data_IF_728556945537
#
_entry.id   IF_728556945537
#
_cell.length_a   1.000
_cell.length_b   1.000
_cell.length_c   1.000
_cell.angle_alpha   90.00
_cell.angle_beta   90.00
_cell.angle_gamma   90.00
#
_symmetry.space_group_name_H-M   'P 1'
#
loop_
_entity.id
_entity.type
_entity.pdbx_description
1 polymer ?
#
# COMPACT_ATOMS: atom_id res chain seq x y z
N UNK A 1 -16.11 -22.55 26.92
CA UNK A 1 -15.34 -21.73 26.84
C UNK A 1 -14.73 -21.26 25.34
N UNK A 2 -14.28 -22.69 24.76
CA UNK A 2 -13.54 -22.07 23.24
C UNK A 2 -14.98 -21.84 22.46
N UNK A 3 -15.98 -21.74 22.41
CA UNK A 3 -16.95 -21.10 21.22
C UNK A 3 -17.10 -19.49 21.76
N UNK A 4 -17.30 -19.28 23.11
CA UNK A 4 -16.68 -17.73 23.26
C UNK A 4 -15.45 -17.27 23.15
N UNK A 5 -14.01 -17.69 22.74
CA UNK A 5 -13.16 -17.20 22.94
C UNK A 5 -13.28 -17.04 21.16
N UNK A 6 -14.06 -17.77 20.61
CA UNK A 6 -13.90 -17.52 18.77
C UNK A 6 -14.87 -16.87 18.65
N UNK A 7 -16.24 -16.81 19.02
CA UNK A 7 -16.70 -15.70 19.01
C UNK A 7 -16.11 -13.83 19.23
N UNK A 8 -15.50 -14.20 20.29
CA UNK A 8 -14.61 -12.96 20.53
C UNK A 8 -13.83 -12.68 19.78
N UNK A 9 -13.01 -13.08 19.13
CA UNK A 9 -11.66 -13.37 17.54
C UNK A 9 -12.34 -12.81 16.78
N UNK A 10 -13.81 -13.51 16.39
CA UNK A 10 -14.33 -12.89 15.44
C UNK A 10 -14.94 -11.69 15.03
N UNK A 11 -15.43 -10.88 16.40
CA UNK A 11 -16.05 -9.94 16.86
C UNK A 11 -14.93 -9.18 16.57
N UNK A 12 -13.67 -9.18 17.03
CA UNK A 12 -12.38 -8.24 16.95
C UNK A 12 -11.95 -7.76 15.35
N UNK A 13 -11.92 -9.05 14.52
CA UNK A 13 -11.57 -8.84 13.56
C UNK A 13 -12.83 -8.38 12.62
N UNK A 14 -13.91 -8.75 13.10
CA UNK A 14 -15.36 -8.20 12.55
C UNK A 14 -14.77 -6.43 12.16
N UNK A 15 -14.82 -6.29 13.64
CA UNK A 15 -14.41 -4.54 14.45
C UNK A 15 -13.68 -3.79 13.15
N UNK A 16 -12.40 -4.92 13.30
CA UNK A 16 -11.02 -3.84 12.90
C UNK A 16 -11.37 -4.00 10.92
N UNK A 17 -11.87 -4.68 10.19
CA UNK A 17 -12.68 -4.42 9.23
C UNK A 17 -13.84 -4.03 8.89
N UNK A 18 -14.85 -3.26 9.88
CA UNK A 18 -15.63 -2.47 9.44
C UNK A 18 -15.60 -1.13 8.55
N UNK A 19 -14.56 -0.31 9.15
CA UNK A 19 -14.47 1.08 8.52
C UNK A 19 -13.93 0.77 6.81
N UNK A 20 -13.84 -0.30 6.32
CA UNK A 20 -13.62 -0.55 5.28
C UNK A 20 -15.17 -1.17 4.39
N UNK A 21 -15.97 -1.66 4.95
CA UNK A 21 -17.27 -2.14 4.97
C UNK A 21 -18.29 -1.39 3.80
N UNK A 22 -18.65 -1.70 2.98
CA UNK A 22 -20.15 -1.04 1.89
C UNK A 22 -19.15 -0.32 1.05
N UNK A 23 -20.27 0.51 0.59
CA UNK A 23 -19.82 1.02 -1.46
C UNK A 23 -18.99 2.43 -0.52
N UNK A 24 -19.62 3.14 0.51
CA UNK A 24 -19.00 4.19 1.02
C UNK A 24 -17.68 4.39 2.07
N UNK A 25 -17.06 2.71 2.42
CA UNK A 25 -16.68 2.31 3.11
C UNK A 25 -14.86 3.03 2.84
N UNK A 26 -14.07 3.01 3.76
CA UNK A 26 -12.89 4.00 3.86
C UNK A 26 -11.98 2.88 2.74
N UNK A 27 -11.33 3.61 1.59
CA UNK A 27 -10.21 2.72 0.45
C UNK A 27 -9.73 2.60 1.91
N UNK A 28 -9.25 0.81 1.31
CA UNK A 28 -7.76 0.02 1.71
C UNK A 28 -6.55 0.92 1.26
N UNK A 29 -5.60 1.61 1.94
CA UNK A 29 -4.44 2.43 1.31
C UNK A 29 -2.90 1.50 1.02
N UNK A 30 -2.74 1.30 -0.34
CA UNK A 30 -1.83 0.65 -1.37
C UNK A 30 -0.82 1.24 -1.20
N UNK A 31 0.32 1.02 -0.63
CA UNK A 31 1.59 1.47 -1.05
C UNK A 31 2.34 0.88 -2.03
N UNK A 32 2.72 1.31 -3.03
CA UNK A 32 2.69 0.31 -4.70
C UNK A 32 5.02 1.04 -4.27
N UNK A 33 5.79 0.04 -4.14
CA UNK A 33 7.15 1.02 -3.68
C UNK A 33 8.02 -0.01 -4.89
N UNK A 34 8.70 0.75 -5.68
CA UNK A 34 9.16 0.14 -6.54
C UNK A 34 11.00 0.25 -5.92
N UNK A 35 11.47 -1.54 -6.42
CA UNK A 35 12.67 -1.35 -5.98
C UNK A 35 13.70 -1.37 -7.03
N UNK A 36 13.65 -0.71 -7.99
CA UNK A 36 14.78 -0.31 -8.75
C UNK A 36 13.99 1.19 -9.55
N UNK A 37 14.98 1.99 -10.75
CA UNK A 37 14.49 2.94 -11.25
C UNK A 37 14.01 3.17 -12.65
N UNK A 38 13.52 1.09 -13.07
CA UNK A 38 13.34 0.71 -14.11
C UNK A 38 12.10 0.80 -14.01
N UNK A 39 11.40 0.51 -12.74
CA UNK A 39 9.94 -0.21 -12.29
C UNK A 39 8.84 1.03 -12.95
N UNK A 40 8.29 1.05 -13.68
CA UNK A 40 7.02 1.65 -13.66
C UNK A 40 5.46 1.35 -12.88
N UNK A 41 5.69 2.18 -12.05
CA UNK A 41 4.10 2.14 -10.75
C UNK A 41 3.28 2.53 -11.35
N UNK A 42 3.29 2.65 -12.42
CA UNK A 42 1.75 3.24 -13.33
C UNK A 42 1.04 1.81 -13.84
N UNK A 43 2.26 1.19 -14.55
CA UNK A 43 2.09 -0.09 -15.18
C UNK A 43 1.18 -1.47 -14.40
N UNK A 44 2.67 -0.91 -12.89
CA UNK A 44 2.22 -2.21 -11.51
C UNK A 44 0.41 -2.36 -11.62
N UNK A 45 0.09 -0.65 -11.14
CA UNK A 45 -1.18 -0.12 -10.75
C UNK A 45 -1.95 -0.84 -12.17
N UNK A 46 -2.04 -0.49 -13.18
CA UNK A 46 -2.65 -1.71 -14.71
C UNK A 46 -2.64 -2.34 -14.41
N UNK A 47 -1.77 -3.18 -14.83
CA UNK A 47 -1.51 -4.23 -14.14
C UNK A 47 -2.83 -5.40 -13.34
N UNK A 48 -2.42 -4.64 -12.30
CA UNK A 48 -3.11 -5.03 -10.57
C UNK A 48 -4.87 -4.78 -11.47
N UNK A 49 -5.05 -3.78 -11.75
CA UNK A 49 -6.40 -3.07 -12.19
C UNK A 49 -6.84 -4.31 -13.36
N UNK A 50 -5.90 -4.26 -14.16
CA UNK A 50 -6.28 -5.46 -15.44
C UNK A 50 -6.76 -6.68 -15.14
N UNK A 51 -6.34 -7.19 -13.87
CA UNK A 51 -6.70 -8.50 -13.40
C UNK A 51 -7.88 -8.73 -13.20
N UNK A 52 -8.79 -7.87 -12.51
CA UNK A 52 -10.00 -7.93 -11.75
C UNK A 52 -11.44 -6.80 -12.72
N UNK A 53 -11.45 -6.41 -13.70
CA UNK A 53 -11.35 -5.91 -15.14
C UNK A 53 -12.18 -4.55 -14.36
N UNK A 54 -11.38 -3.67 -13.64
CA UNK A 54 -11.20 -2.41 -13.66
C UNK A 54 -10.75 -1.87 -14.34
N UNK A 55 -11.74 -0.85 -15.01
CA UNK A 55 -11.60 0.52 -16.11
C UNK A 55 -10.07 0.97 -16.14
N UNK A 56 -9.43 1.18 -16.99
CA UNK A 56 -8.36 2.29 -16.99
C UNK A 56 -8.44 3.99 -16.95
N UNK A 57 -9.29 4.23 -15.91
CA UNK A 57 -9.57 5.98 -15.96
C UNK A 57 -8.86 6.31 -15.01
N UNK A 58 -7.74 6.26 -14.76
CA UNK A 58 -6.78 7.27 -13.71
C UNK A 58 -5.47 7.97 -13.72
N UNK A 59 -5.21 9.04 -13.39
CA UNK A 59 -4.08 10.08 -13.55
C UNK A 59 -2.73 9.16 -13.19
N UNK A 60 -1.57 9.33 -13.57
CA UNK A 60 -0.37 9.06 -13.32
C UNK A 60 0.32 9.62 -12.06
N UNK A 61 -0.12 10.50 -11.48
CA UNK A 61 0.85 10.91 -10.28
C UNK A 61 -0.26 11.33 -9.26
N UNK A 62 -1.45 10.65 -9.16
CA UNK A 62 -1.94 11.36 -8.25
C UNK A 62 -2.81 9.70 -7.35
N UNK A 63 -2.76 10.06 -5.99
CA UNK A 63 -3.63 8.86 -5.45
C UNK A 63 -5.21 8.57 -6.29
N UNK A 64 -5.00 6.55 -6.86
CA UNK A 64 -6.32 6.48 -7.68
C UNK A 64 -7.06 6.05 -6.09
N UNK A 65 -8.36 6.05 -5.85
CA UNK A 65 -9.39 5.05 -5.30
C UNK A 65 -10.04 4.41 -6.39
N UNK A 66 -10.24 2.59 -6.52
CA UNK A 66 -10.93 2.12 -6.99
C UNK A 66 -11.74 1.23 -6.43
N UNK A 67 -12.76 1.18 -7.07
CA UNK A 67 -13.90 0.13 -6.33
C UNK A 67 -13.50 -1.43 -7.43
N UNK A 68 -13.46 -2.40 -6.21
CA UNK A 68 -13.08 -3.43 -6.81
C UNK A 68 -14.10 -4.27 -6.48
N UNK A 69 -15.53 -4.61 -7.42
CA UNK A 69 -16.46 -4.97 -7.17
C UNK A 69 -16.33 -6.42 -6.86
N UNK A 70 -15.79 -7.50 -7.75
CA UNK A 70 -15.44 -8.83 -7.54
C UNK A 70 -15.50 -9.41 -5.84
N UNK A 71 -14.77 -8.01 -4.91
CA UNK A 71 -14.80 -8.17 -3.71
C UNK A 71 -15.08 -7.26 -2.51
N UNK A 72 -16.17 -6.54 -3.14
CA UNK A 72 -16.45 -5.47 -2.71
C UNK A 72 -15.91 -4.35 -2.03
N UNK A 73 -14.82 -4.24 -2.32
CA UNK A 73 -13.56 -3.46 -1.30
C UNK A 73 -13.24 -2.20 -2.35
N UNK A 74 -12.93 -0.81 -1.30
CA UNK A 74 -12.71 0.34 -1.90
C UNK A 74 -11.23 0.06 -2.01
N UNK A 75 -9.95 0.36 -2.45
CA UNK A 75 -8.52 0.18 -2.60
C UNK A 75 -7.98 1.72 -2.66
N UNK A 76 -7.30 2.19 -2.14
CA UNK A 76 -6.74 3.44 -2.49
C UNK A 76 -4.95 3.09 -3.01
N UNK A 77 -4.93 3.18 -4.04
CA UNK A 77 -2.88 3.37 -4.85
C UNK A 77 -2.46 4.30 -4.37
N UNK A 78 -0.83 4.59 -3.47
CA UNK A 78 -0.43 5.48 -3.08
C UNK A 78 0.64 5.21 -4.29
N UNK A 79 0.79 5.76 -5.30
CA UNK A 79 2.40 5.46 -6.10
C UNK A 79 3.71 6.03 -5.46
N UNK A 80 4.53 5.11 -4.87
CA UNK A 80 5.80 5.39 -4.15
C UNK A 80 6.86 5.95 -5.45
N UNK A 81 7.96 6.70 -5.52
CA UNK A 81 8.56 7.07 -6.45
C UNK A 81 9.94 6.30 -5.79
N UNK A 82 11.13 5.72 -6.73
CA UNK A 82 12.34 5.38 -6.09
C UNK A 82 13.17 6.03 -5.28
N UNK A 83 12.66 7.06 -4.10
CA UNK A 83 13.52 7.66 -3.26
C UNK A 83 13.18 7.34 -1.99
N UNK A 84 14.19 7.23 -1.28
CA UNK A 84 14.06 6.99 0.23
C UNK A 84 12.66 7.94 1.10
N UNK A 85 12.64 8.90 1.39
CA UNK A 85 11.70 9.71 1.55
C UNK A 85 10.85 9.86 1.37
N UNK A 86 10.39 9.59 0.33
CA UNK A 86 8.81 9.19 -0.34
C UNK A 86 8.50 8.20 -0.26
N UNK A 87 9.43 7.43 -0.16
CA UNK A 87 8.99 5.64 -0.12
C UNK A 87 8.42 5.91 1.38
N UNK A 88 9.38 6.04 2.42
CA UNK A 88 8.85 6.66 3.92
C UNK A 88 7.45 6.97 4.18
N UNK A 89 7.70 8.42 3.76
CA UNK A 89 6.04 8.83 4.01
C UNK A 89 4.94 8.09 3.75
N UNK A 90 5.23 8.00 2.13
CA UNK A 90 3.52 6.56 1.42
C UNK A 90 3.83 5.20 2.68
N UNK A 91 4.64 4.68 3.02
CA UNK A 91 4.38 3.06 3.42
C UNK A 91 4.14 3.95 4.77
N UNK A 92 4.57 4.96 5.79
CA UNK A 92 3.67 4.83 7.02
C UNK A 92 2.38 5.49 7.25
N UNK A 93 1.38 5.69 6.24
CA UNK A 93 0.01 6.01 5.42
C UNK A 93 -0.40 4.53 4.95
N UNK A 94 0.22 3.67 5.18
CA UNK A 94 -0.22 2.70 4.41
C UNK A 94 -0.83 1.31 5.14
N UNK A 95 -2.35 0.91 4.34
CA UNK A 95 -2.82 -0.03 4.96
C UNK A 95 -1.72 -1.45 4.58
N UNK A 96 -1.50 -1.39 3.08
CA UNK A 96 -0.40 -3.05 2.51
C UNK A 96 0.40 -1.96 1.77
N UNK A 97 2.05 -2.87 1.85
CA UNK A 97 2.77 -2.27 0.99
C UNK A 97 2.86 -3.71 -0.23
N UNK A 98 3.01 -3.23 -1.04
CA UNK A 98 3.39 -3.85 -2.20
C UNK A 98 4.62 -3.35 -3.29
N UNK A 99 5.99 -4.03 -2.58
CA UNK A 99 7.05 -4.40 -3.12
C UNK A 99 6.87 -5.00 -4.57
N UNK A 100 7.69 -4.30 -5.37
CA UNK A 100 8.25 -4.65 -6.88
C UNK A 100 9.59 -4.66 -6.96
N UNK A 101 9.70 -6.01 -7.45
CA UNK A 101 10.88 -6.16 -7.31
C UNK A 101 11.81 -6.51 -9.02
N UNK A 102 12.73 -5.82 -9.46
CA UNK A 102 13.32 -6.08 -10.93
C UNK A 102 13.23 -7.30 -10.95
N UNK A 103 13.18 -8.22 -12.17
CA UNK A 103 13.67 -9.19 -12.71
C UNK A 103 15.00 -8.97 -13.83
N UNK A 104 15.52 -7.94 -13.98
CA UNK A 104 16.70 -8.02 -15.35
C UNK A 104 17.79 -7.37 -14.44
N UNK A 105 17.84 -6.50 -13.27
CA UNK A 105 18.43 -5.73 -12.49
C UNK A 105 18.77 -6.16 -11.29
N UNK A 106 19.79 -6.32 -10.45
CA UNK A 106 19.98 -6.47 -9.44
C UNK A 106 19.03 -5.26 -8.47
N UNK A 107 18.79 -5.37 -7.54
CA UNK A 107 18.30 -3.75 -6.07
C UNK A 107 19.89 -3.54 -5.74
N UNK A 108 19.89 -2.17 -6.16
CA UNK A 108 21.07 -1.56 -5.92
C UNK A 108 20.77 -1.26 -4.20
N UNK A 109 22.23 -0.71 -3.86
CA UNK A 109 22.24 -0.42 -2.90
C UNK A 109 21.41 0.98 -1.93
N UNK A 110 20.73 1.78 -2.96
CA UNK A 110 19.48 2.59 -2.82
C UNK A 110 18.39 1.85 -2.31
N UNK A 111 18.02 0.90 -3.28
CA UNK A 111 16.87 0.11 -3.00
C UNK A 111 16.78 -1.00 -1.60
N UNK A 112 18.11 -0.92 -1.73
CA UNK A 112 18.30 -1.78 0.19
C UNK A 112 18.59 -0.95 1.12
N UNK A 113 18.74 0.55 1.17
CA UNK A 113 18.30 1.16 2.08
C UNK A 113 17.03 1.60 2.20
N UNK A 114 16.24 1.69 0.85
CA UNK A 114 14.93 2.32 1.07
C UNK A 114 14.50 0.90 1.92
N UNK A 115 14.77 -0.23 1.42
CA UNK A 115 13.98 -1.56 2.16
C UNK A 115 14.12 -1.48 3.71
N UNK A 116 15.72 -1.41 4.41
CA UNK A 116 15.52 -1.17 5.21
C UNK A 116 15.10 -0.20 6.65
N UNK A 117 14.98 1.00 5.46
CA UNK A 117 14.71 2.48 6.36
C UNK A 117 12.77 2.05 6.23
N UNK A 118 11.90 1.54 5.36
CA UNK A 118 11.17 1.76 5.93
C UNK A 118 10.08 -0.14 6.51
N UNK A 119 11.23 -0.94 6.50
CA UNK A 119 11.00 -2.04 7.68
C UNK A 119 11.12 -1.20 9.39
N UNK A 120 12.07 -0.45 9.25
CA UNK A 120 13.03 -0.54 10.20
C UNK A 120 11.62 1.19 11.31
N UNK A 121 10.59 1.61 9.91
CA UNK A 121 9.99 2.84 10.95
C UNK A 121 8.59 2.03 11.05
N UNK A 122 8.69 0.50 10.97
CA UNK A 122 7.29 0.12 10.85
C UNK A 122 6.44 -0.29 10.03
N UNK A 123 6.11 -1.58 9.29
CA UNK A 123 5.23 -1.57 8.36
C UNK A 123 4.04 -2.39 8.27
N UNK A 124 3.45 -1.89 7.34
CA UNK A 124 2.09 -2.60 7.81
C UNK A 124 2.07 -4.34 6.76
N UNK A 125 1.30 -4.70 6.70
CA UNK A 125 0.98 -5.91 5.61
C UNK A 125 2.19 -5.99 4.50
N UNK A 126 3.42 -6.78 4.22
CA UNK A 126 3.97 -7.12 2.76
C UNK A 126 3.05 -7.95 2.14
N UNK A 127 3.37 -7.62 0.64
CA UNK A 127 2.67 -8.19 -0.49
C UNK A 127 4.09 -8.21 -1.20
N UNK A 128 5.02 -9.04 -1.68
CA UNK A 128 6.09 -8.89 -2.69
C UNK A 128 5.46 -9.19 -4.03
N UNK A 129 5.94 -8.83 -4.94
CA UNK A 129 5.73 -8.64 -6.55
C UNK A 129 6.60 -8.36 -7.34
N UNK A 130 7.06 -8.99 -8.62
CA UNK A 130 8.45 -9.26 -9.74
C UNK A 130 7.58 -8.61 -11.28
N UNK A 131 8.19 -7.54 -11.65
CA UNK A 131 7.98 -7.19 -13.29
C UNK A 131 9.17 -7.64 -13.93
N UNK A 132 8.27 -7.92 -15.00
CA UNK A 132 9.81 -8.41 -16.09
C UNK A 132 10.24 -9.78 -16.18
N UNK A 133 9.01 -10.71 -15.54
CA UNK A 133 9.60 -12.25 -15.01
C UNK A 133 8.85 -12.82 -16.69
N UNK A 134 8.19 -12.44 -17.44
CA UNK A 134 8.59 -12.60 -19.02
C UNK A 134 9.48 -12.57 -19.94
N UNK A 135 10.08 -11.52 -19.89
CA UNK A 135 11.20 -10.95 -20.66
C UNK A 135 12.63 -12.18 -20.19
N UNK A 136 12.27 -12.75 -18.85
CA UNK A 136 13.45 -13.00 -18.85
C UNK A 136 14.04 -14.87 -19.83
N UNK A 137 15.03 -15.06 -20.03
CA UNK A 137 15.36 -15.77 -21.04
C UNK A 137 16.16 -16.49 -20.70
N UNK A 138 16.65 -17.62 -20.96
CA UNK A 138 15.24 -18.91 -21.66
C UNK A 138 14.21 -18.83 -20.27
N UNK A 139 12.92 -19.44 -20.64
CA UNK A 139 11.66 -19.54 -19.78
C UNK A 139 11.79 -20.42 -18.65
N UNK A 140 12.84 -21.42 -18.33
CA UNK A 140 12.93 -22.44 -17.81
C UNK A 140 13.63 -21.95 -16.66
N UNK A 141 14.46 -20.76 -16.52
CA UNK A 141 15.03 -20.13 -15.62
C UNK A 141 14.20 -19.16 -14.61
N UNK A 142 12.94 -18.41 -14.97
CA UNK A 142 12.05 -17.86 -14.43
C UNK A 142 11.84 -18.33 -12.63
N UNK A 143 11.79 -20.52 -12.62
CA UNK A 143 11.25 -20.36 -11.31
C UNK A 143 12.37 -20.20 -10.80
N UNK A 144 13.68 -20.62 -11.18
CA UNK A 144 15.71 -19.96 -10.34
C UNK A 144 15.53 -18.64 -9.92
N UNK A 145 14.92 -17.45 -11.01
CA UNK A 145 14.74 -15.71 -10.82
C UNK A 145 13.80 -16.19 -9.45
N UNK A 146 12.40 -16.44 -9.29
CA UNK A 146 11.57 -16.41 -8.74
C UNK A 146 12.09 -16.70 -6.87
N UNK A 147 12.36 -17.88 -7.06
CA UNK A 147 13.34 -18.65 -5.89
C UNK A 147 14.68 -17.77 -5.40
N UNK A 148 15.02 -16.81 -6.31
CA UNK A 148 16.66 -15.73 -5.54
C UNK A 148 15.82 -14.65 -5.26
N UNK A 149 15.02 -13.82 -5.96
CA UNK A 149 13.98 -13.19 -5.43
C UNK A 149 13.54 -13.14 -4.00
N UNK A 150 12.62 -14.36 -3.98
CA UNK A 150 12.27 -15.37 -2.16
C UNK A 150 13.33 -15.02 -1.51
N UNK A 151 14.34 -15.60 -2.02
CA UNK A 151 15.72 -15.87 -0.76
C UNK A 151 15.78 -14.21 -0.67
N UNK A 152 16.24 -13.13 -1.34
CA UNK A 152 16.50 -11.81 -0.93
C UNK A 152 15.77 -11.24 -0.33
N UNK A 153 14.77 -11.08 -0.60
CA UNK A 153 13.60 -10.75 0.27
C UNK A 153 13.51 -11.05 1.88
N UNK A 154 13.65 -12.56 1.87
CA UNK A 154 13.40 -12.68 2.97
C UNK A 154 14.72 -12.87 3.95
N UNK A 155 15.66 -12.07 3.73
CA UNK A 155 16.87 -11.60 3.96
C UNK A 155 15.60 -10.47 5.46
N UNK A 156 14.88 -9.10 4.53
CA UNK A 156 14.26 -8.60 5.24
C UNK A 156 12.98 -8.81 5.85
N UNK A 157 12.08 -9.75 5.33
CA UNK A 157 10.67 -9.90 5.16
C UNK A 157 10.72 -11.58 5.63
N UNK A 158 10.78 -12.43 6.61
CA UNK A 158 11.20 -13.74 6.63
C UNK A 158 9.77 -14.41 6.30
N UNK A 159 8.66 -13.33 6.96
CA UNK A 159 7.30 -14.50 6.66
C UNK A 159 7.04 -14.15 5.15
N UNK A 160 7.71 -13.25 4.48
CA UNK A 160 7.10 -13.79 2.68
C UNK A 160 7.43 -15.31 2.14
N UNK A 161 6.21 -16.09 2.13
CA UNK A 161 5.94 -16.91 1.34
C UNK A 161 5.96 -17.20 0.06
N UNK A 162 5.72 -16.06 -1.00
CA UNK A 162 5.82 -16.28 -2.34
C UNK A 162 6.49 -14.98 -2.96
N UNK A 163 6.41 -14.83 -3.87
CA UNK A 163 6.94 -13.34 -4.64
C UNK A 163 6.00 -13.96 -6.21
N UNK A 164 5.36 -12.81 -6.25
CA UNK A 164 4.30 -13.08 -7.53
C UNK A 164 4.84 -11.73 -8.63
N UNK A 165 4.54 -12.70 -9.73
CA UNK A 165 4.69 -11.97 -11.14
C UNK A 165 3.30 -11.33 -11.16
N UNK A 166 4.06 -9.85 -11.72
CA UNK A 166 2.86 -8.85 -12.27
C UNK A 166 2.80 -9.03 -13.73
N UNK A 167 3.16 -9.66 -14.57
CA UNK A 167 2.79 -10.49 -15.94
C UNK A 167 2.07 -11.48 -16.04
N UNK A 168 1.35 -12.27 -14.54
CA UNK A 168 0.78 -13.16 -14.70
C UNK A 168 -0.87 -12.25 -13.88
N UNK A 169 -1.50 -12.27 -14.85
CA UNK A 169 -3.29 -11.99 -14.93
C UNK A 169 -3.93 -12.70 -13.65
N UNK A 170 -3.07 -14.37 -13.27
CA UNK A 170 -4.03 -14.85 -12.48
C UNK A 170 -3.33 -14.49 -11.45
N UNK A 171 -1.91 -14.52 -10.85
CA UNK A 171 -1.21 -13.91 -9.39
C UNK A 171 -1.50 -12.30 -9.60
N UNK A 172 -1.64 -11.71 -10.50
CA UNK A 172 -1.93 -10.45 -10.00
C UNK A 172 -3.48 -10.13 -9.15
N UNK A 173 -4.56 -11.59 -9.89
CA UNK A 173 -5.26 -10.98 -9.16
C UNK A 173 -5.40 -11.86 -8.17
N UNK A 174 -4.46 -12.64 -7.26
CA UNK A 174 -3.98 -13.22 -6.20
C UNK A 174 -3.94 -11.55 -5.18
N UNK A 175 -2.99 -10.57 -6.11
CA UNK A 175 -2.21 -9.71 -5.08
C UNK A 175 -3.60 -8.89 -4.98
N UNK A 176 -4.55 -8.26 -6.00
CA UNK A 176 -5.44 -7.43 -5.29
C UNK A 176 -6.92 -8.55 -4.49
N UNK A 177 -6.57 -9.51 -4.47
CA UNK A 177 -7.44 -10.23 -3.94
C UNK A 177 -7.07 -10.19 -2.24
N UNK A 178 -5.35 -10.75 -2.15
CA UNK A 178 -5.10 -10.07 -0.59
C UNK A 178 -4.89 -9.05 0.11
N UNK A 179 -5.35 -7.83 -0.68
CA UNK A 179 -5.28 -6.50 -0.61
C UNK A 179 -6.70 -6.46 -0.27
N UNK A 180 -7.79 -6.75 -0.85
CA UNK A 180 -9.06 -6.82 -0.32
C UNK A 180 -9.62 -7.96 0.79
N UNK A 181 -8.87 -9.05 1.00
CA UNK A 181 -9.68 -9.71 2.10
C UNK A 181 -8.75 -9.83 3.46
N UNK A 182 -7.25 -9.41 3.19
CA UNK A 182 -6.42 -9.42 4.38
C UNK A 182 -7.13 -8.61 5.57
N UNK A 183 -6.83 -8.73 6.64
CA UNK A 183 -7.01 -7.30 7.88
C UNK A 183 -5.55 -6.88 8.13
N UNK A 184 -5.75 -5.12 7.42
CA UNK A 184 -4.66 -4.84 8.17
C UNK A 184 -4.09 -4.83 9.39
N UNK A 185 -2.82 -4.55 9.14
CA UNK A 185 -1.82 -4.91 10.41
C UNK A 185 -1.62 -3.62 11.00
N UNK A 186 -1.93 -3.09 12.14
CA UNK A 186 -1.76 -2.01 12.35
C UNK A 186 -0.08 -1.48 12.94
N UNK A 187 0.15 -0.39 12.64
CA UNK A 187 2.01 -0.09 12.97
C UNK A 187 1.83 0.47 14.59
N UNK A 188 1.95 0.20 15.33
CA UNK A 188 1.71 0.53 16.85
C UNK A 188 1.59 2.12 17.05
N UNK A 189 2.66 2.73 16.63
CA UNK A 189 3.23 3.84 16.97
C UNK A 189 2.08 5.01 15.83
N UNK A 190 1.34 4.20 15.17
CA UNK A 190 0.47 5.27 14.23
C UNK A 190 -1.30 4.94 14.26
N UNK A 191 -1.58 3.57 15.33
CA UNK A 191 -2.78 3.37 15.36
C UNK A 191 -2.89 3.92 16.87
N UNK A 192 -1.64 4.70 17.49
CA UNK A 192 -2.14 5.17 18.89
C UNK A 192 -2.55 6.71 18.89
N UNK A 193 -2.40 6.91 17.41
CA UNK A 193 -2.90 8.11 17.13
C UNK A 193 -4.03 8.28 16.46
N UNK A 194 -4.63 9.54 16.22
CA UNK A 194 -5.39 9.85 15.09
C UNK A 194 -4.76 10.36 13.70
N UNK A 195 -4.73 9.51 13.00
CA UNK A 195 -4.05 10.28 11.42
C UNK A 195 -4.65 9.88 10.15
N UNK A 196 -4.95 10.70 9.30
CA UNK A 196 -5.42 10.67 7.71
C UNK A 196 -4.37 11.04 6.61
N UNK A 197 -5.05 10.17 5.79
CA UNK A 197 -4.24 10.70 4.33
C UNK A 197 -5.34 11.41 3.93
N UNK A 198 -4.54 12.30 3.37
CA UNK A 198 -5.40 13.76 2.63
C UNK A 198 -5.10 13.00 1.29
N UNK A 199 -6.78 13.70 1.08
CA UNK A 199 -7.52 13.21 -0.47
C UNK A 199 -7.86 14.77 -1.28
N UNK A 200 -8.43 15.55 -0.73
CA UNK A 200 -8.08 16.90 -1.30
C UNK A 200 -8.23 18.06 -0.35
N UNK A 201 -7.65 19.20 -0.83
CA UNK A 201 -7.34 20.01 0.01
C UNK A 201 -7.33 21.81 -0.57
N UNK A 202 -8.54 21.91 -0.33
CA UNK A 202 -9.32 23.68 -0.47
C UNK A 202 -8.89 24.40 0.20
N UNK A 203 -7.94 25.51 -0.48
CA UNK A 203 -7.35 26.66 -0.09
C UNK A 203 -8.05 27.43 0.04
N UNK A 204 -8.21 28.74 0.94
CA UNK A 204 -9.05 29.76 1.32
C UNK A 204 -8.73 31.02 -0.56
N UNK A 205 -9.61 31.32 -0.32
CA UNK A 205 -9.64 32.37 -1.98
C UNK A 205 -9.27 33.58 -1.83
N UNK A 206 -8.63 33.80 -0.47
CA UNK A 206 -8.48 35.63 -0.46
C UNK A 206 -7.12 35.84 0.01
N UNK A 207 -6.17 35.83 -1.24
CA UNK A 207 -5.14 36.24 -1.17
C UNK A 207 -4.94 37.26 0.50
N UNK A 208 -4.95 37.53 0.89
CA UNK A 208 -4.95 38.88 2.00
C UNK A 208 -4.75 38.83 3.73
N UNK A 209 -5.11 38.00 4.08
CA UNK A 209 -5.08 37.60 5.75
C UNK A 209 -4.08 36.28 6.03
N UNK A 210 -3.26 35.84 6.50
CA UNK A 210 -2.74 35.17 7.15
C UNK A 210 -2.74 34.21 8.20
N UNK A 211 -4.63 34.68 8.43
CA UNK A 211 -5.59 33.79 9.37
C UNK A 211 -6.80 32.88 8.58
N UNK A 212 -6.75 32.32 7.39
CA UNK A 212 -7.05 32.06 6.51
C UNK A 212 -7.23 30.28 6.92
N UNK A 213 -8.37 29.48 6.83
CA UNK A 213 -8.29 28.03 7.06
C UNK A 213 -8.28 27.28 6.11
N UNK A 214 -7.47 26.95 6.15
CA UNK A 214 -7.19 25.49 5.34
C UNK A 214 -7.82 24.04 5.59
N UNK A 215 -8.86 24.07 4.43
CA UNK A 215 -10.12 22.73 4.22
C UNK A 215 -9.29 21.10 3.80
N UNK A 216 -8.89 20.06 4.78
CA UNK A 216 -8.26 19.46 4.48
C UNK A 216 -9.48 18.00 4.40
N UNK A 217 -9.40 17.36 3.18
CA UNK A 217 -10.14 16.30 3.22
C UNK A 217 -10.03 15.24 3.41
N UNK A 218 -10.22 13.76 4.42
CA UNK A 218 -10.03 12.35 4.37
C UNK A 218 -10.57 11.65 4.98
N UNK A 219 -10.25 10.71 5.32
CA UNK A 219 -10.82 9.56 6.47
C UNK A 219 -9.92 9.65 7.39
N UNK A 220 -10.17 9.38 8.46
CA UNK A 220 -9.71 9.76 9.81
C UNK A 220 -9.75 8.09 9.96
N UNK A 221 -8.15 7.72 10.99
CA UNK A 221 -7.54 6.20 11.08
C UNK A 221 -7.01 6.50 12.09
N UNK A 222 -7.25 5.22 13.04
CA UNK A 222 -6.35 4.67 14.53
C UNK A 222 -7.30 5.39 15.40
N UNK A 223 -6.53 6.23 16.06
CA UNK A 223 -7.74 7.06 17.51
C UNK A 223 -8.61 8.30 16.56
N UNK A 224 -9.59 7.98 17.42
CA UNK A 224 -10.92 9.80 16.75
C UNK A 224 -10.22 10.78 16.95
N UNK A 225 -10.53 11.69 16.04
CA UNK A 225 -9.81 13.39 15.97
C UNK A 225 -10.20 14.03 16.86
N UNK A 226 -9.60 14.53 17.80
CA UNK A 226 -10.16 15.83 18.81
C UNK A 226 -9.47 17.15 18.20
N UNK A 227 -10.58 18.31 18.36
CA UNK A 227 -11.00 19.46 17.81
C UNK A 227 -9.54 19.99 18.75
N UNK A 228 -9.72 20.01 20.24
CA UNK A 228 -8.89 20.52 21.14
C UNK A 228 -7.36 19.81 21.32
N UNK A 229 -7.13 19.24 19.83
CA UNK A 229 -5.62 18.34 19.86
C UNK A 229 -4.94 19.04 18.82
N UNK A 230 -3.71 19.21 18.42
CA UNK A 230 -2.63 19.81 17.39
C UNK A 230 -2.75 18.97 16.36
N UNK A 231 -2.78 19.25 15.39
CA UNK A 231 -2.29 18.49 13.88
C UNK A 231 -0.98 18.77 13.53
N UNK A 232 -0.07 17.77 13.32
CA UNK A 232 0.98 17.95 12.33
C UNK A 232 0.78 17.54 11.09
N UNK A 233 1.22 18.46 10.04
CA UNK A 233 1.53 18.39 8.33
C UNK A 233 3.01 18.14 8.49
N UNK A 234 3.30 17.06 7.54
CA UNK A 234 4.11 16.64 7.29
C UNK A 234 4.94 17.47 6.20
N UNK A 235 6.28 17.99 6.74
CA UNK A 235 6.97 19.34 5.58
C UNK A 235 6.30 21.05 6.15
N UNK A 236 5.27 20.60 6.95
CA UNK A 236 4.23 22.30 7.19
C UNK A 236 4.87 22.68 9.06
N UNK A 237 4.78 21.64 9.64
CA UNK A 237 5.08 21.59 11.18
C UNK A 237 3.65 21.23 11.98
#
# INVERSE_FOLDING_TARGET
QARQKQQLKHQEKSHATSIFSGQNGAPRQVAIVPLADNIDVFDVILALNASVDVPKDFSVDRQTRVRIDRFKQNIMYVPARYDLLHALDVCRVADFVVLVLPTDVEVAEEGEILLRSIESQGISNVLVTAQGLDQVSPPKKRPQVVSSLKSYINHFFPTIEKVLSLDSRQECSNVVRSLCILTPEGIRWRDDRSWMLIQDINWPDIQGNADDDVVITGVVRGKGLKADRIVHIPGWG
#
